data_IF_958752038962
#
_entry.id   IF_958752038962
#
_cell.length_a   1.000
_cell.length_b   1.000
_cell.length_c   1.000
_cell.angle_alpha   90.00
_cell.angle_beta   90.00
_cell.angle_gamma   90.00
#
_symmetry.space_group_name_H-M   'P 1'
#
loop_
_entity.id
_entity.type
_entity.pdbx_description
1 polymer ?
#
# COMPACT_ATOMS: atom_id res chain seq x y z
N UNK A 1 -31.29 -24.56 -11.63
CA UNK A 1 -32.60 -23.10 -11.66
C UNK A 1 -32.37 -22.33 -12.75
N UNK A 2 -32.40 -22.06 -13.85
CA UNK A 2 -32.94 -21.21 -15.06
C UNK A 2 -31.73 -19.91 -14.61
N UNK A 3 -30.80 -19.48 -15.91
CA UNK A 3 -30.14 -18.47 -16.23
C UNK A 3 -30.79 -17.65 -16.44
N UNK A 4 -30.93 -16.18 -15.77
CA UNK A 4 -31.41 -15.20 -15.71
C UNK A 4 -30.87 -13.49 -16.87
N UNK A 5 -30.50 -13.66 -17.50
CA UNK A 5 -29.83 -12.63 -18.59
C UNK A 5 -30.58 -11.51 -18.04
N UNK A 6 -29.63 -10.35 -17.62
CA UNK A 6 -29.91 -9.19 -16.94
C UNK A 6 -29.20 -8.48 -18.11
N UNK A 7 -30.02 -7.94 -19.27
CA UNK A 7 -29.46 -6.56 -19.42
C UNK A 7 -29.44 -5.54 -18.84
N UNK A 8 -28.10 -5.07 -18.21
CA UNK A 8 -27.65 -4.11 -18.01
C UNK A 8 -27.90 -2.85 -18.40
N UNK A 9 -28.72 -1.85 -18.54
CA UNK A 9 -28.39 -0.69 -19.42
C UNK A 9 -26.84 -0.37 -19.29
N UNK A 10 -26.40 0.32 -20.33
CA UNK A 10 -25.29 0.63 -20.17
C UNK A 10 -24.63 1.86 -19.05
N UNK A 11 -23.84 1.25 -17.98
CA UNK A 11 -23.31 1.85 -17.19
C UNK A 11 -23.01 3.33 -17.64
N UNK A 12 -23.64 4.38 -17.79
CA UNK A 12 -22.79 5.92 -17.72
C UNK A 12 -21.47 5.89 -16.79
N UNK A 13 -20.29 4.70 -17.28
CA UNK A 13 -19.32 5.02 -16.69
C UNK A 13 -18.94 6.80 -16.36
N UNK A 14 -19.45 7.58 -15.75
CA UNK A 14 -18.96 8.87 -15.35
C UNK A 14 -17.29 8.85 -15.82
N UNK A 15 -16.43 9.53 -16.43
CA UNK A 15 -14.95 9.67 -16.50
C UNK A 15 -14.37 9.39 -14.97
N UNK A 16 -13.76 8.24 -14.60
CA UNK A 16 -13.26 8.12 -13.53
C UNK A 16 -12.51 9.50 -13.24
N UNK A 17 -11.60 10.01 -13.95
CA UNK A 17 -11.00 11.15 -13.41
C UNK A 17 -12.15 12.19 -12.80
N UNK A 18 -13.34 12.59 -13.26
CA UNK A 18 -14.24 13.31 -12.70
C UNK A 18 -14.61 13.24 -11.24
N UNK A 19 -14.37 11.99 -10.78
CA UNK A 19 -14.78 11.78 -9.29
C UNK A 19 -13.71 11.80 -8.42
N UNK A 20 -12.33 12.08 -8.87
CA UNK A 20 -10.78 12.76 -7.96
C UNK A 20 -11.28 13.87 -7.50
N UNK A 21 -10.76 14.10 -6.20
CA UNK A 21 -10.98 15.00 -5.08
C UNK A 21 -9.82 16.05 -5.78
N UNK A 22 -10.05 17.23 -6.17
CA UNK A 22 -8.81 18.10 -6.40
C UNK A 22 -9.50 19.35 -5.66
N UNK A 23 -8.94 19.84 -4.46
CA UNK A 23 -9.34 20.77 -4.08
C UNK A 23 -8.49 22.00 -4.50
N UNK A 24 -7.84 22.39 -5.05
CA UNK A 24 -7.02 23.10 -5.20
C UNK A 24 -7.59 23.78 -6.83
N UNK A 25 -8.64 22.90 -7.63
CA UNK A 25 -8.91 23.67 -8.84
C UNK A 25 -10.73 23.67 -8.96
N UNK A 26 -11.14 22.70 -7.52
CA UNK A 26 -12.40 22.83 -7.44
C UNK A 26 -12.70 23.23 -6.48
N UNK A 27 -14.61 23.92 -6.12
CA UNK A 27 -14.77 24.27 -5.26
C UNK A 27 -14.96 23.01 -4.20
N UNK A 28 -15.58 22.96 -3.06
CA UNK A 28 -16.44 21.89 -1.62
C UNK A 28 -18.11 21.96 -2.80
N UNK A 29 -17.86 21.05 -2.76
CA UNK A 29 -19.61 20.98 -2.78
C UNK A 29 -20.37 21.17 -1.82
N UNK A 30 -21.52 21.36 -2.49
CA UNK A 30 -22.42 22.49 -1.63
C UNK A 30 -22.99 21.88 0.11
N UNK A 31 -23.53 20.65 -0.22
CA UNK A 31 -23.69 19.98 0.62
C UNK A 31 -23.08 19.49 1.92
N UNK A 32 -21.88 19.31 1.57
CA UNK A 32 -20.74 19.55 2.33
C UNK A 32 -20.24 20.75 3.32
N UNK A 33 -20.86 21.95 2.77
CA UNK A 33 -20.22 23.07 3.67
C UNK A 33 -20.69 23.13 5.34
N UNK A 34 -21.76 22.29 5.32
CA UNK A 34 -22.72 22.02 6.83
C UNK A 34 -23.03 20.73 7.61
N UNK A 35 -22.13 19.70 6.59
CA UNK A 35 -21.78 18.12 6.91
C UNK A 35 -21.01 18.13 8.27
N UNK A 36 -21.70 17.35 9.23
CA UNK A 36 -21.20 17.05 10.33
C UNK A 36 -19.58 16.88 10.27
N UNK A 37 -19.73 15.40 9.17
CA UNK A 37 -18.10 14.87 8.91
C UNK A 37 -17.42 15.65 8.41
N UNK A 38 -17.43 17.11 7.91
CA UNK A 38 -16.60 18.04 6.95
C UNK A 38 -15.54 17.75 7.36
N UNK A 39 -15.35 18.29 9.02
CA UNK A 39 -13.85 18.38 9.90
C UNK A 39 -13.08 17.11 9.77
N UNK A 40 -13.71 15.91 10.00
CA UNK A 40 -12.77 15.01 9.29
C UNK A 40 -12.30 14.24 8.00
N UNK A 41 -13.53 14.61 7.25
CA UNK A 41 -13.31 14.30 5.59
C UNK A 41 -12.85 15.56 4.58
N UNK A 42 -12.77 16.94 5.19
CA UNK A 42 -12.26 17.64 4.06
C UNK A 42 -13.40 18.52 3.79
N UNK A 43 -14.76 17.62 3.19
CA UNK A 43 -15.45 17.75 2.17
C UNK A 43 -15.01 17.26 0.76
N UNK A 44 -15.77 17.25 -0.10
CA UNK A 44 -15.52 16.59 -1.48
C UNK A 44 -15.21 17.76 -2.27
N UNK A 45 -14.11 17.79 -3.95
CA UNK A 45 -14.15 18.87 -4.32
C UNK A 45 -13.65 17.98 -5.91
N UNK A 46 -14.51 17.93 -6.39
CA UNK A 46 -14.44 16.82 -7.95
C UNK A 46 -15.48 17.26 -9.19
N UNK A 47 -15.26 17.56 -10.30
CA UNK A 47 -15.76 17.97 -11.32
C UNK A 47 -17.14 17.07 -11.75
N UNK A 48 -17.64 16.25 -10.86
CA UNK A 48 -18.77 15.51 -11.10
C UNK A 48 -19.89 16.70 -10.36
N UNK A 49 -21.27 16.73 -11.26
CA UNK A 49 -22.33 17.70 -10.44
C UNK A 49 -22.70 16.72 -9.68
N UNK A 50 -22.90 16.82 -8.54
CA UNK A 50 -23.04 16.67 -7.34
C UNK A 50 -23.16 17.31 -6.42
N UNK A 51 -24.58 17.03 -5.07
CA UNK A 51 -24.89 17.99 -3.91
C UNK A 51 -23.83 17.50 -2.94
N UNK A 52 -23.32 16.72 -2.89
CA UNK A 52 -22.70 15.78 -1.70
C UNK A 52 -22.32 14.66 -1.24
N UNK A 53 -21.02 14.30 -0.84
CA UNK A 53 -21.16 12.66 -0.91
C UNK A 53 -22.00 11.64 -0.69
N UNK A 54 -23.17 11.97 0.05
CA UNK A 54 -24.83 11.05 -0.44
C UNK A 54 -25.26 10.76 -1.53
N UNK A 55 -25.04 11.72 -2.19
CA UNK A 55 -25.53 11.62 -3.85
C UNK A 55 -24.28 10.01 -4.36
N UNK A 56 -23.75 9.29 -3.71
CA UNK A 56 -23.15 8.30 -4.19
C UNK A 56 -23.68 6.92 -3.49
N UNK A 57 -24.98 7.24 -2.27
CA UNK A 57 -25.70 6.46 -1.52
C UNK A 57 -26.44 5.46 -2.24
N UNK A 58 -25.72 4.78 -3.98
CA UNK A 58 -26.81 3.99 -5.00
C UNK A 58 -27.01 2.82 -5.09
N UNK A 59 -26.88 2.22 -3.89
CA UNK A 59 -27.17 0.85 -3.53
C UNK A 59 -28.50 0.55 -4.40
N UNK A 60 -28.93 -0.49 -5.43
CA UNK A 60 -30.25 -1.15 -6.12
C UNK A 60 -30.86 -1.73 -4.79
N UNK A 61 -30.15 -2.74 -4.24
CA UNK A 61 -30.64 -3.44 -3.24
C UNK A 61 -30.23 -2.96 -1.81
N UNK A 62 -31.05 -2.31 -1.01
CA UNK A 62 -31.03 -1.79 0.04
C UNK A 62 -30.53 -3.19 1.19
N UNK A 63 -30.68 -4.08 1.03
CA UNK A 63 -30.79 -5.54 2.20
C UNK A 63 -29.07 -6.12 1.67
N UNK A 64 -28.77 -5.92 0.68
CA UNK A 64 -27.27 -6.41 0.41
C UNK A 64 -26.26 -5.43 -0.06
N UNK A 65 -26.50 -4.15 0.26
CA UNK A 65 -25.29 -3.42 0.08
C UNK A 65 -24.60 -2.67 1.51
N UNK A 66 -23.02 -2.78 1.21
CA UNK A 66 -22.02 -3.04 1.94
C UNK A 66 -21.93 -1.74 2.22
N UNK A 67 -22.10 -0.39 1.77
CA UNK A 67 -21.84 1.18 1.47
C UNK A 67 -21.63 1.35 3.14
N UNK A 68 -21.11 2.45 3.94
CA UNK A 68 -21.55 2.72 5.05
C UNK A 68 -22.15 4.41 4.42
N UNK A 69 -23.14 4.47 4.77
CA UNK A 69 -24.43 5.13 4.03
C UNK A 69 -25.52 5.87 4.91
N UNK A 70 -25.91 6.90 4.83
CA UNK A 70 -26.60 7.50 6.05
C UNK A 70 -27.76 7.54 5.61
N UNK A 71 -28.02 6.78 4.31
CA UNK A 71 -29.65 6.78 3.31
C UNK A 71 -29.78 5.02 3.93
N UNK A 72 -29.17 4.17 5.16
CA UNK A 72 -29.28 3.03 5.25
C UNK A 72 -28.96 3.85 7.00
N UNK A 73 -29.88 4.34 7.36
CA UNK A 73 -29.48 4.92 9.50
C UNK A 73 -28.91 3.42 10.43
N UNK A 74 -29.43 2.48 9.89
CA UNK A 74 -29.99 1.03 11.14
C UNK A 74 -28.17 -0.07 10.46
N UNK A 75 -27.86 0.34 9.16
CA UNK A 75 -26.43 -0.15 9.07
C UNK A 75 -25.60 1.33 9.33
N UNK A 76 -25.56 1.87 9.00
CA UNK A 76 -24.44 3.23 9.25
C UNK A 76 -24.32 3.48 10.67
N UNK A 77 -25.39 3.56 11.68
CA UNK A 77 -24.54 3.38 12.97
C UNK A 77 -24.31 1.71 13.58
N UNK A 78 -24.62 0.39 12.84
CA UNK A 78 -23.93 -0.67 13.28
C UNK A 78 -22.43 -0.58 12.65
N UNK A 79 -21.73 0.32 11.55
CA UNK A 79 -20.28 0.46 11.17
C UNK A 79 -19.68 1.62 12.05
N UNK A 80 -20.69 2.45 12.20
CA UNK A 80 -19.87 3.60 12.99
C UNK A 80 -19.66 2.54 14.40
N UNK A 81 -20.39 1.84 15.23
CA UNK A 81 -20.10 1.43 16.62
C UNK A 81 -18.44 0.16 15.98
N UNK A 82 -19.14 -0.60 15.13
CA UNK A 82 -17.84 -1.57 14.97
C UNK A 82 -16.74 -1.23 15.14
N UNK A 83 -15.96 0.20 14.65
CA UNK A 83 -15.21 1.02 15.06
C UNK A 83 -15.08 2.37 15.06
N UNK A 84 -15.86 2.01 16.35
CA UNK A 84 -16.08 2.88 17.71
C UNK A 84 -15.95 4.60 16.68
N UNK A 85 -16.70 5.04 15.95
CA UNK A 85 -16.93 6.26 15.02
C UNK A 85 -15.47 6.44 13.90
N UNK A 86 -15.45 7.97 13.34
CA UNK A 86 -14.67 7.54 12.09
C UNK A 86 -13.37 8.07 12.25
N UNK A 87 -13.26 8.85 13.53
CA UNK A 87 -11.76 9.56 14.24
C UNK A 87 -10.89 9.01 14.16
N UNK A 88 -9.41 9.21 14.20
CA UNK A 88 -8.30 8.39 14.87
C UNK A 88 -7.78 8.38 16.12
N UNK A 89 -8.40 9.72 16.60
CA UNK A 89 -7.80 9.92 18.42
C UNK A 89 -8.45 8.63 19.33
N UNK A 90 -9.44 7.85 18.96
CA UNK A 90 -9.48 6.72 19.32
C UNK A 90 -9.33 5.11 19.76
N UNK A 91 -8.58 5.04 18.70
CA UNK A 91 -7.57 4.31 18.55
C UNK A 91 -6.42 3.74 19.43
N UNK A 92 -6.36 2.78 20.28
CA UNK A 92 -5.42 2.68 21.42
C UNK A 92 -4.28 2.98 20.70
N UNK A 93 -2.90 3.14 21.40
CA UNK A 93 -1.81 3.36 21.12
C UNK A 93 -1.17 1.66 20.86
N UNK A 94 -0.18 1.62 20.25
CA UNK A 94 0.79 0.37 20.50
C UNK A 94 2.41 0.11 21.05
N UNK A 95 2.77 -0.83 21.12
CA UNK A 95 4.33 -0.71 22.03
C UNK A 95 4.97 -0.57 20.12
N UNK A 96 5.99 0.24 20.59
CA UNK A 96 7.15 0.59 19.48
C UNK A 96 7.79 -0.76 18.65
N UNK A 97 7.44 -1.28 18.02
CA UNK A 97 8.38 -2.49 17.36
C UNK A 97 9.49 -2.40 16.94
N UNK A 98 10.61 -2.60 16.82
CA UNK A 98 11.93 -2.59 15.92
C UNK A 98 11.51 -2.71 14.62
N UNK A 99 11.83 -2.27 13.78
CA UNK A 99 12.40 -2.44 11.86
C UNK A 99 13.21 -2.61 11.80
N UNK A 100 14.42 -3.96 11.63
CA UNK A 100 15.22 -4.03 11.04
C UNK A 100 15.16 -3.09 9.65
N UNK A 101 16.76 -3.25 9.40
CA UNK A 101 16.65 -2.84 7.67
C UNK A 101 16.42 -3.47 6.92
N UNK A 102 15.91 -3.17 5.70
CA UNK A 102 15.26 -3.73 4.45
C UNK A 102 15.83 -3.52 3.51
N UNK A 103 16.44 -4.16 2.11
CA UNK A 103 16.64 -4.01 0.99
C UNK A 103 15.90 -3.41 0.26
N UNK A 104 16.81 -2.27 -0.77
CA UNK A 104 16.03 -2.13 -1.85
C UNK A 104 14.55 -2.58 -2.60
N UNK A 105 14.80 -3.66 -2.67
CA UNK A 105 13.29 -4.80 -3.44
C UNK A 105 13.64 -6.49 -2.65
N UNK A 106 12.44 -6.41 -1.97
CA UNK A 106 12.07 -8.00 -2.08
C UNK A 106 11.48 -8.55 -2.91
N UNK A 107 11.21 -9.86 -3.44
CA UNK A 107 10.83 -10.22 -3.99
C UNK A 107 9.36 -11.29 -3.40
N UNK A 108 8.16 -10.82 -3.72
CA UNK A 108 7.14 -11.74 -3.10
C UNK A 108 6.50 -12.92 -4.13
N UNK A 109 6.75 -14.48 -3.57
CA UNK A 109 6.41 -15.63 -4.06
C UNK A 109 4.88 -15.97 -3.35
N UNK A 110 4.38 -16.10 -4.58
CA UNK A 110 2.96 -16.47 -4.03
C UNK A 110 2.48 -18.14 -3.75
N UNK A 111 3.52 -19.44 -4.15
CA UNK A 111 3.22 -20.11 -3.87
C UNK A 111 5.20 -20.76 -4.91
N UNK A 112 4.81 -22.41 -4.57
CA UNK A 112 5.88 -22.90 -5.09
C UNK A 112 5.63 -23.74 -6.42
N UNK A 113 4.84 -23.77 -6.96
CA UNK A 113 4.05 -24.41 -8.04
C UNK A 113 5.17 -24.44 -9.36
N UNK A 114 5.56 -25.63 -10.11
CA UNK A 114 6.38 -25.55 -10.83
C UNK A 114 7.64 -25.34 -10.55
N UNK A 115 8.28 -25.35 -9.45
CA UNK A 115 9.77 -25.46 -8.61
C UNK A 115 10.08 -26.57 -7.61
N UNK A 116 10.52 -27.00 -7.97
CA UNK A 116 11.09 -28.32 -7.07
C UNK A 116 12.34 -28.40 -6.14
N UNK A 117 13.11 -26.83 -6.28
CA UNK A 117 13.92 -26.08 -5.35
C UNK A 117 13.60 -25.07 -4.16
N UNK A 118 14.97 -24.83 -3.45
CA UNK A 118 14.38 -23.20 -2.50
C UNK A 118 15.34 -22.48 -3.45
N UNK A 119 14.34 -21.46 -3.31
CA UNK A 119 14.86 -19.38 -3.45
C UNK A 119 15.66 -19.03 -2.43
N UNK A 120 17.06 -19.03 -3.44
CA UNK A 120 17.97 -18.63 -2.03
C UNK A 120 18.13 -17.29 -2.36
N UNK A 121 17.37 -16.46 -1.39
CA UNK A 121 16.82 -15.62 -1.16
C UNK A 121 17.03 -14.67 0.41
N UNK A 122 17.81 -13.81 1.10
CA UNK A 122 18.32 -13.86 2.29
C UNK A 122 17.02 -13.09 3.07
N UNK A 123 16.31 -12.55 1.66
CA UNK A 123 14.19 -11.80 2.62
C UNK A 123 13.18 -12.32 1.26
N UNK A 124 12.79 -12.69 1.86
CA UNK A 124 11.39 -12.97 1.00
C UNK A 124 9.99 -12.17 1.54
N UNK A 125 9.13 -12.00 0.20
CA UNK A 125 7.72 -11.21 0.99
C UNK A 125 6.93 -12.03 0.29
N UNK A 126 5.35 -12.96 1.43
CA UNK A 126 4.65 -13.93 1.30
C UNK A 126 3.32 -13.08 1.66
N UNK A 127 2.11 -13.24 0.77
CA UNK A 127 1.07 -12.89 0.97
C UNK A 127 0.28 -13.45 2.22
N UNK A 128 -0.11 -12.19 2.71
CA UNK A 128 -0.86 -12.52 4.39
C UNK A 128 -1.78 -13.57 4.34
N UNK A 129 -2.69 -13.09 3.13
CA UNK A 129 -4.12 -14.81 3.26
C UNK A 129 -3.44 -15.98 3.06
N UNK A 130 -2.30 -15.91 2.56
CA UNK A 130 -1.79 -17.75 1.95
C UNK A 130 -1.17 -18.07 3.39
N UNK A 131 -1.15 -17.32 4.07
CA UNK A 131 -0.62 -17.83 5.80
C UNK A 131 -1.71 -18.38 6.39
N UNK A 132 -3.13 -17.51 6.27
CA UNK A 132 -3.70 -17.55 7.29
C UNK A 132 -5.09 -18.66 6.84
N UNK A 133 -5.87 -19.36 8.27
CA UNK A 133 -6.81 -20.26 7.81
C UNK A 133 -7.88 -19.57 8.52
N UNK A 134 -8.46 -18.96 7.83
CA UNK A 134 -9.50 -17.41 8.25
C UNK A 134 -10.67 -17.99 9.08
N UNK A 135 -11.35 -19.18 8.17
CA UNK A 135 -12.34 -19.46 8.77
C UNK A 135 -12.04 -20.34 10.26
N UNK A 136 -11.13 -21.25 10.29
CA UNK A 136 -10.70 -21.62 11.57
C UNK A 136 -9.99 -20.43 12.66
N UNK A 137 -9.49 -19.43 12.21
CA UNK A 137 -8.81 -18.54 13.25
C UNK A 137 -7.81 -18.84 13.18
N UNK A 138 -6.77 -19.67 12.76
CA UNK A 138 -5.54 -20.24 12.99
C UNK A 138 -4.55 -19.95 11.75
N UNK A 139 -3.08 -19.96 11.68
CA UNK A 139 -2.24 -20.27 10.96
C UNK A 139 -2.93 -21.63 9.73
N UNK A 140 -2.27 -21.63 8.43
CA UNK A 140 -2.32 -22.75 8.01
C UNK A 140 -0.94 -24.10 7.92
N UNK A 141 0.14 -23.14 8.14
CA UNK A 141 1.36 -23.33 8.82
C UNK A 141 1.90 -23.12 9.93
N UNK A 142 2.12 -24.37 10.45
CA UNK A 142 2.24 -24.73 12.47
C UNK A 142 3.63 -24.07 12.64
N UNK A 143 4.24 -23.98 11.60
CA UNK A 143 5.70 -23.08 12.15
C UNK A 143 6.36 -22.91 10.81
N UNK A 144 7.35 -22.30 11.05
CA UNK A 144 8.62 -22.08 10.17
C UNK A 144 8.90 -23.35 9.24
N UNK A 145 9.51 -23.95 9.56
CA UNK A 145 9.78 -24.92 8.35
C UNK A 145 8.75 -25.92 7.30
N UNK A 146 7.67 -25.90 7.78
CA UNK A 146 6.66 -26.08 6.94
C UNK A 146 5.79 -24.74 6.15
N UNK A 147 5.98 -23.61 6.75
CA UNK A 147 5.81 -23.04 5.59
C UNK A 147 7.03 -22.54 4.55
N UNK A 148 8.43 -22.84 5.14
CA UNK A 148 9.31 -22.56 3.96
C UNK A 148 9.40 -23.52 3.11
N UNK A 149 9.00 -25.19 3.54
CA UNK A 149 9.35 -26.07 2.47
C UNK A 149 7.77 -25.80 1.65
N UNK A 150 6.36 -25.42 2.15
CA UNK A 150 5.32 -25.28 1.37
C UNK A 150 5.51 -24.11 -0.12
N UNK A 151 6.32 -22.59 0.46
CA UNK A 151 6.40 -22.33 -0.54
C UNK A 151 7.88 -22.18 -1.24
N UNK A 152 8.43 -23.56 -0.61
CA UNK A 152 10.02 -23.32 -1.70
C UNK A 152 10.71 -22.07 -1.32
N UNK A 153 11.04 -21.87 0.19
CA UNK A 153 12.09 -20.88 0.43
C UNK A 153 12.89 -21.22 1.25
N UNK A 154 13.66 -20.30 1.22
CA UNK A 154 15.24 -20.97 2.24
C UNK A 154 14.35 -20.92 3.77
N UNK A 155 14.63 -21.61 4.68
CA UNK A 155 14.06 -21.48 6.35
C UNK A 155 14.46 -20.49 7.29
N UNK A 156 15.66 -19.82 6.35
CA UNK A 156 16.26 -18.41 7.28
C UNK A 156 16.15 -17.59 6.35
N UNK A 157 15.61 -17.37 5.82
CA UNK A 157 14.74 -16.18 4.99
C UNK A 157 14.58 -15.08 5.65
N UNK A 158 14.71 -14.12 6.17
CA UNK A 158 13.98 -13.13 6.66
C UNK A 158 12.06 -12.89 6.00
N UNK A 159 11.43 -12.94 6.82
CA UNK A 159 9.94 -12.81 6.39
C UNK A 159 8.96 -11.43 5.83
N UNK A 160 9.04 -11.09 5.11
CA UNK A 160 8.18 -9.83 5.09
C UNK A 160 6.67 -10.16 4.75
N UNK A 161 5.68 -9.75 5.00
CA UNK A 161 4.36 -10.49 4.92
C UNK A 161 3.12 -8.80 4.27
N UNK A 162 2.89 -9.30 3.29
CA UNK A 162 1.78 -8.42 2.52
C UNK A 162 0.26 -8.19 2.60
N UNK A 163 -0.02 -7.54 3.38
CA UNK A 163 -1.46 -7.33 3.41
C UNK A 163 -2.75 -7.05 2.39
N UNK A 164 -1.53 -6.68 1.30
CA UNK A 164 -2.36 -6.51 0.01
C UNK A 164 -3.27 -7.30 -0.23
N UNK A 165 -4.39 -7.79 -0.92
CA UNK A 165 -5.27 -8.47 -1.71
C UNK A 165 -6.64 -7.91 -2.26
N UNK A 166 -7.17 -8.91 -2.79
CA UNK A 166 -8.83 -8.53 -2.91
C UNK A 166 -9.39 -8.33 -2.19
N UNK A 167 -10.88 -7.09 -2.06
CA UNK A 167 -11.72 -7.06 -1.05
C UNK A 167 -12.18 -8.32 -0.55
N UNK A 168 -12.39 -9.39 -0.99
CA UNK A 168 -13.15 -10.86 -0.84
C UNK A 168 -12.00 -11.15 0.33
N UNK A 169 -10.85 -11.16 0.09
CA UNK A 169 -9.93 -11.70 1.56
C UNK A 169 -9.69 -10.64 2.69
N UNK A 170 -9.67 -9.55 2.18
CA UNK A 170 -9.62 -8.49 3.43
C UNK A 170 -11.04 -8.07 4.38
N UNK A 171 -11.81 -8.52 3.70
CA UNK A 171 -13.38 -8.15 4.25
C UNK A 171 -13.60 -9.64 5.30
N UNK A 172 -12.72 -10.91 4.75
CA UNK A 172 -12.85 -12.20 5.88
C UNK A 172 -12.56 -12.10 6.57
N UNK A 173 -10.87 -11.71 6.21
CA UNK A 173 -9.97 -11.33 7.80
C UNK A 173 -10.69 -10.80 8.82
N UNK A 174 -11.23 -9.80 8.39
CA UNK A 174 -11.92 -8.49 9.53
C UNK A 174 -13.20 -9.07 10.19
N UNK A 175 -13.89 -10.10 9.55
CA UNK A 175 -14.88 -10.83 10.01
C UNK A 175 -14.50 -11.91 10.62
N UNK A 176 -13.08 -12.23 10.91
CA UNK A 176 -12.54 -13.49 11.55
C UNK A 176 -12.87 -13.33 12.86
N UNK A 177 -13.12 -14.38 13.60
CA UNK A 177 -13.58 -14.53 15.15
C UNK A 177 -12.19 -14.26 15.78
N UNK A 178 -11.69 -14.74 15.72
CA UNK A 178 -9.97 -14.90 16.81
C UNK A 178 -9.07 -14.04 16.26
N UNK A 179 -8.71 -12.78 15.37
CA UNK A 179 -7.82 -12.20 15.16
C UNK A 179 -6.26 -11.96 15.92
N UNK A 180 -6.47 -11.79 17.20
CA UNK A 180 -5.71 -12.25 18.32
C UNK A 180 -4.79 -13.16 18.28
N UNK A 181 -5.56 -14.33 17.94
CA UNK A 181 -4.76 -15.65 18.17
C UNK A 181 -3.69 -16.41 17.32
N UNK A 182 -4.43 -14.91 15.81
CA UNK A 182 -3.71 -15.56 14.22
C UNK A 182 -2.31 -14.81 14.27
N UNK A 183 -2.27 -13.65 15.46
CA UNK A 183 -1.62 -12.51 14.88
C UNK A 183 -0.71 -13.05 15.83
N UNK A 184 -0.92 -13.41 17.07
CA UNK A 184 0.20 -14.50 18.30
C UNK A 184 1.23 -15.69 17.66
N UNK A 185 0.41 -15.96 16.94
CA UNK A 185 0.80 -17.29 15.81
C UNK A 185 1.80 -16.60 14.77
N UNK A 186 1.52 -15.71 13.86
CA UNK A 186 2.47 -14.92 13.31
C UNK A 186 3.47 -14.35 13.59
N UNK A 187 3.52 -14.13 15.32
CA UNK A 187 4.43 -13.52 15.95
C UNK A 187 6.03 -14.41 16.05
N UNK A 188 5.35 -15.51 16.29
CA UNK A 188 6.01 -17.00 16.40
C UNK A 188 6.85 -17.10 14.85
N UNK A 189 6.29 -16.86 13.73
CA UNK A 189 6.97 -16.96 12.70
C UNK A 189 8.64 -16.31 12.54
N UNK A 190 9.17 -15.39 13.43
CA UNK A 190 10.03 -14.25 13.43
C UNK A 190 9.52 -13.29 11.97
N UNK A 191 8.53 -12.53 12.04
CA UNK A 191 8.53 -11.86 11.07
C UNK A 191 9.16 -10.37 10.93
N UNK A 192 9.95 -10.40 9.72
CA UNK A 192 10.44 -8.56 10.11
C UNK A 192 9.75 -7.72 9.56
N UNK A 193 9.04 -7.49 8.60
CA UNK A 193 8.05 -6.48 8.46
C UNK A 193 6.14 -7.69 8.56
N UNK A 194 5.47 -6.57 8.60
CA UNK A 194 3.82 -7.08 8.58
C UNK A 194 3.51 -5.49 8.07
N UNK A 195 2.75 -5.87 6.87
CA UNK A 195 1.61 -4.34 6.39
C UNK A 195 0.20 -5.16 6.63
N UNK A 196 -0.66 -3.81 7.19
CA UNK A 196 -1.94 -4.86 7.35
C UNK A 196 -2.81 -5.10 6.45
N UNK A 197 -3.99 -5.25 6.30
CA UNK A 197 -5.17 -5.39 5.05
C UNK A 197 -5.33 -3.57 4.78
N UNK A 198 -5.04 -4.14 3.18
CA UNK A 198 -5.25 -2.46 2.53
C UNK A 198 -6.51 -2.07 2.37
N UNK A 199 -7.60 -2.15 3.28
CA UNK A 199 -8.90 -1.54 2.90
C UNK A 199 -9.23 -0.55 1.71
N UNK A 200 -10.21 -0.39 1.01
CA UNK A 200 -10.39 0.15 -0.20
C UNK A 200 -10.85 1.78 -0.40
N UNK A 201 -10.40 2.62 -0.83
CA UNK A 201 -10.79 4.03 -0.48
C UNK A 201 -11.11 4.31 -2.00
N UNK A 202 -12.57 4.15 -2.22
CA UNK A 202 -12.99 4.60 -3.57
C UNK A 202 -13.19 5.50 -4.00
N UNK A 203 -13.24 6.47 -5.13
CA UNK A 203 -14.04 7.72 -5.59
C UNK A 203 -15.41 7.84 -5.82
N UNK A 204 -16.13 6.24 -5.79
CA UNK A 204 -17.18 6.41 -6.22
C UNK A 204 -18.04 5.92 -5.00
N UNK A 205 -17.70 6.07 -3.86
CA UNK A 205 -18.82 5.62 -2.74
C UNK A 205 -19.09 6.96 -1.40
N UNK A 206 -19.66 7.12 -0.69
CA UNK A 206 -20.33 8.03 0.17
C UNK A 206 -18.57 8.39 1.15
N UNK A 207 -17.99 9.70 1.48
CA UNK A 207 -16.95 9.68 2.20
C UNK A 207 -16.96 8.61 3.39
N UNK A 208 -17.73 8.54 4.17
CA UNK A 208 -18.31 7.70 5.18
C UNK A 208 -17.33 6.42 5.56
N UNK A 209 -17.71 5.72 3.54
CA UNK A 209 -17.23 4.44 3.65
C UNK A 209 -15.76 5.17 3.54
N UNK A 210 -15.09 5.69 2.92
CA UNK A 210 -13.65 5.84 2.80
C UNK A 210 -12.80 5.77 4.30
N UNK A 211 -13.68 6.93 5.49
CA UNK A 211 -13.11 7.36 6.67
C UNK A 211 -13.43 5.82 6.99
N UNK A 212 -14.34 5.00 7.37
CA UNK A 212 -14.42 3.66 7.82
C UNK A 212 -13.12 2.69 7.35
N UNK A 213 -13.30 2.55 6.38
CA UNK A 213 -11.99 1.97 5.41
C UNK A 213 -10.72 2.16 6.03
N UNK A 214 -9.98 3.60 6.55
CA UNK A 214 -9.46 4.32 6.70
C UNK A 214 -8.93 3.61 7.81
N UNK A 215 -10.11 3.61 9.16
CA UNK A 215 -10.49 3.81 10.42
C UNK A 215 -9.48 2.18 10.64
N UNK A 216 -10.52 1.30 9.85
CA UNK A 216 -10.13 -0.34 9.96
C UNK A 216 -8.81 -0.53 9.41
N UNK A 217 -7.52 0.00 8.47
CA UNK A 217 -6.57 0.08 8.43
C UNK A 217 -5.56 0.42 9.87
N UNK A 218 -6.10 1.49 10.06
CA UNK A 218 -5.46 1.67 11.61
C UNK A 218 -5.63 1.06 12.39
N UNK A 219 -7.20 0.26 13.11
CA UNK A 219 -7.33 -0.53 14.19
C UNK A 219 -6.48 -1.91 13.73
N UNK A 220 -6.03 -2.50 12.52
CA UNK A 220 -5.40 -3.68 12.21
C UNK A 220 -3.85 -3.41 12.24
N UNK A 221 -3.65 -1.96 11.75
CA UNK A 221 -2.16 -1.89 12.09
C UNK A 221 -1.70 -2.03 13.66
N UNK A 222 -2.85 -1.50 14.47
CA UNK A 222 -2.17 -1.06 16.08
C UNK A 222 -2.46 -2.62 16.82
N UNK A 223 -3.56 -3.68 16.01
CA UNK A 223 -3.86 -5.08 16.30
C UNK A 223 -2.24 -6.23 16.55
N UNK A 224 -1.66 -5.68 15.10
CA UNK A 224 -0.78 -6.08 14.81
C UNK A 224 0.23 -5.61 15.36
N UNK A 225 0.83 -4.54 15.91
CA UNK A 225 1.97 -3.29 16.45
C UNK A 225 1.60 -4.18 17.94
N UNK A 226 0.73 -4.91 18.69
CA UNK A 226 0.29 -5.05 20.58
C UNK A 226 0.27 -6.65 20.28
N UNK A 227 0.65 -7.50 18.95
CA UNK A 227 0.79 -8.51 18.77
C UNK A 227 2.82 -8.76 19.22
N UNK A 228 2.72 -7.58 18.82
CA UNK A 228 4.43 -7.60 18.88
C UNK A 228 4.97 -7.81 17.43
N UNK A 229 4.25 -7.36 16.08
CA UNK A 229 4.73 -7.54 14.79
C UNK A 229 5.34 -6.28 14.22
N UNK A 230 6.76 -6.81 14.06
CA UNK A 230 6.97 -4.82 13.37
C UNK A 230 6.01 -4.65 12.03
N UNK A 231 5.52 -3.55 11.65
CA UNK A 231 4.09 -3.14 11.33
C UNK A 231 4.29 -2.05 10.66
N UNK A 232 4.25 -2.15 9.41
CA UNK A 232 4.01 -0.72 8.19
C UNK A 232 2.43 -0.52 7.97
N UNK A 233 2.08 0.81 8.74
CA UNK A 233 0.67 1.46 8.25
C UNK A 233 0.66 1.62 7.22
N UNK A 234 -0.48 1.05 6.74
CA UNK A 234 -1.02 1.14 5.15
C UNK A 234 -1.78 2.67 4.91
N UNK A 235 -0.59 3.77 4.35
CA UNK A 235 -1.66 5.10 4.22
C UNK A 235 -2.22 5.13 3.00
N UNK A 236 -3.15 4.42 2.85
CA UNK A 236 -4.85 4.77 1.62
C UNK A 236 -5.14 6.01 2.36
N UNK A 237 -5.96 6.54 1.13
CA UNK A 237 -6.06 7.90 0.76
C UNK A 237 -6.67 8.30 -0.23
N UNK A 238 -7.85 9.23 -0.49
CA UNK A 238 -8.74 9.41 -1.18
C UNK A 238 -8.52 11.31 -1.92
N UNK A 239 -8.38 11.55 -0.63
CA UNK A 239 -8.00 13.45 -0.66
C UNK A 239 -6.65 13.88 0.43
N UNK A 240 -6.40 15.01 -0.19
CA UNK A 240 -5.35 15.66 0.75
C UNK A 240 -5.48 15.67 2.11
N UNK A 241 -7.17 15.47 2.86
CA UNK A 241 -7.39 15.81 4.28
C UNK A 241 -7.12 14.26 4.65
N UNK A 242 -7.01 13.44 3.90
CA UNK A 242 -7.14 11.87 4.17
C UNK A 242 -5.15 11.91 5.15
N UNK A 243 -4.29 12.41 4.05
CA UNK A 243 -3.01 12.84 4.29
C UNK A 243 -2.61 13.69 5.32
N UNK A 244 -3.16 14.68 5.12
CA UNK A 244 -3.19 15.39 6.49
C UNK A 244 -3.31 14.41 7.52
N UNK A 245 -4.59 14.03 7.74
CA UNK A 245 -5.10 13.12 8.98
C UNK A 245 -3.85 12.15 9.29
N UNK A 246 -3.33 11.21 8.03
CA UNK A 246 -2.13 10.39 8.31
C UNK A 246 -1.35 11.11 9.20
N UNK A 247 -0.81 12.40 8.88
CA UNK A 247 0.37 13.24 9.04
C UNK A 247 0.22 13.19 10.39
N UNK A 248 -0.68 13.90 10.68
CA UNK A 248 -1.10 14.31 12.32
C UNK A 248 -1.35 13.36 13.14
N UNK A 249 -1.46 12.44 12.72
CA UNK A 249 -1.85 10.73 13.67
C UNK A 249 -0.20 10.70 13.93
N UNK A 250 0.47 10.26 12.82
CA UNK A 250 1.71 9.59 12.95
C UNK A 250 2.99 10.53 13.64
N UNK A 251 2.27 11.94 13.52
CA UNK A 251 3.45 12.90 14.19
C UNK A 251 3.53 12.79 15.74
N UNK A 252 1.98 12.56 16.22
CA UNK A 252 1.90 12.14 17.89
C UNK A 252 1.91 10.57 18.37
N UNK A 253 2.39 9.60 16.89
CA UNK A 253 2.70 8.12 16.98
C UNK A 253 3.92 8.14 17.04
N UNK A 254 4.99 8.18 18.02
CA UNK A 254 6.28 7.74 17.53
C UNK A 254 6.08 6.36 17.28
N UNK A 255 5.45 5.73 17.68
CA UNK A 255 5.40 3.90 17.86
C UNK A 255 5.41 3.43 16.04
N UNK A 256 5.01 4.36 14.94
CA UNK A 256 4.81 4.36 13.55
C UNK A 256 5.85 4.74 12.88
N UNK A 257 6.64 3.83 12.63
CA UNK A 257 7.80 4.26 12.04
C UNK A 257 8.27 4.20 10.15
N UNK A 258 7.38 2.90 10.00
CA UNK A 258 7.17 2.18 8.53
C UNK A 258 5.96 3.01 7.91
N UNK A 259 5.62 3.35 6.69
CA UNK A 259 4.12 3.12 6.09
C UNK A 259 4.42 2.21 4.50
N UNK A 260 3.22 1.82 4.33
CA UNK A 260 3.02 0.99 3.39
C UNK A 260 1.90 1.77 2.11
N UNK A 261 2.51 1.66 0.92
CA UNK A 261 1.14 2.19 0.14
C UNK A 261 1.24 1.24 -1.51
N UNK A 262 0.28 0.75 -1.91
CA UNK A 262 0.30 0.55 -3.16
C UNK A 262 -0.14 0.69 -4.43
N UNK A 263 0.64 0.82 -5.35
CA UNK A 263 0.25 1.44 -6.68
C UNK A 263 -0.13 0.40 -7.63
N UNK A 264 -0.25 -0.46 -7.34
CA UNK A 264 -0.77 -1.45 -8.74
C UNK A 264 -2.34 -1.74 -8.54
N UNK A 265 -2.82 -1.03 -8.08
CA UNK A 265 -4.36 -0.50 -8.60
C UNK A 265 -4.71 0.71 -8.96
N UNK A 266 -5.24 1.36 -8.38
CA UNK A 266 -5.93 2.58 -9.14
C UNK A 266 -5.06 3.85 -9.26
N UNK A 267 -4.80 3.60 -7.92
CA UNK A 267 -3.23 4.74 -7.54
C UNK A 267 -2.28 5.10 -7.99
N UNK A 268 -1.97 3.78 -8.65
CA UNK A 268 -0.47 3.77 -9.70
C UNK A 268 -1.32 4.33 -11.62
N UNK A 269 -2.45 4.75 -11.47
CA UNK A 269 -2.23 5.10 -13.11
C UNK A 269 -2.24 6.94 -13.61
N UNK A 270 -1.70 7.14 -14.43
CA UNK A 270 -1.72 8.60 -15.13
C UNK A 270 -1.21 9.68 -13.85
N UNK A 271 -1.77 10.22 -14.06
CA UNK A 271 -1.63 11.85 -13.60
C UNK A 271 -2.11 11.55 -11.52
N UNK A 272 -2.65 10.33 -11.13
CA UNK A 272 -3.16 10.23 -10.45
C UNK A 272 -1.99 9.68 -8.96
N UNK A 273 -1.33 8.98 -9.95
CA UNK A 273 0.53 8.53 -9.60
C UNK A 273 1.20 9.69 -8.85
N UNK A 274 1.24 10.20 -9.84
CA UNK A 274 2.30 11.56 -9.54
C UNK A 274 1.73 12.14 -8.03
N UNK A 275 0.14 12.17 -8.43
CA UNK A 275 -0.85 13.03 -7.40
C UNK A 275 -0.09 12.60 -5.66
N UNK A 276 -0.17 10.71 -6.10
CA UNK A 276 0.14 10.19 -4.30
C UNK A 276 0.95 10.40 -4.00
N UNK A 277 1.90 10.54 -5.09
CA UNK A 277 3.76 10.46 -4.75
C UNK A 277 3.86 12.02 -4.11
N UNK A 278 3.00 12.99 -4.49
CA UNK A 278 3.02 14.24 -4.14
C UNK A 278 2.44 14.51 -2.74
N UNK A 279 1.67 13.72 -2.23
CA UNK A 279 0.95 13.88 -0.90
C UNK A 279 1.88 12.93 0.09
N UNK A 280 2.16 11.72 -0.48
CA UNK A 280 2.95 10.69 0.27
C UNK A 280 4.41 11.36 0.68
N UNK A 281 5.01 12.10 -0.12
CA UNK A 281 6.64 13.24 -0.10
C UNK A 281 5.96 14.25 1.08
N UNK A 282 5.03 15.09 0.85
CA UNK A 282 4.26 15.74 1.70
C UNK A 282 4.32 15.31 2.75
N UNK A 283 3.41 14.67 3.54
CA UNK A 283 3.66 13.48 4.57
C UNK A 283 4.85 13.42 5.48
N UNK A 284 5.60 12.97 4.29
CA UNK A 284 7.38 12.73 5.42
C UNK A 284 7.78 13.81 5.55
N UNK A 285 7.39 15.01 4.50
CA UNK A 285 8.45 16.79 5.73
C UNK A 285 7.14 17.52 6.80
N UNK A 286 5.75 16.43 6.76
CA UNK A 286 5.05 17.08 8.11
C UNK A 286 5.59 16.37 9.55
N UNK A 287 5.67 15.51 9.06
CA UNK A 287 5.83 14.36 10.14
C UNK A 287 7.71 14.68 10.89
N UNK A 288 7.59 14.69 12.17
CA UNK A 288 8.84 15.27 12.96
C UNK A 288 10.27 13.43 12.75
N UNK A 289 9.81 12.63 13.05
CA UNK A 289 10.63 11.40 12.53
C UNK A 289 10.56 11.28 11.05
N UNK A 290 12.05 10.44 11.12
CA UNK A 290 12.28 10.01 9.49
C UNK A 290 11.51 8.78 9.70
N UNK A 291 10.73 8.66 8.01
CA UNK A 291 9.86 6.89 8.06
C UNK A 291 10.40 6.37 7.12
N UNK A 292 10.39 5.34 7.09
CA UNK A 292 10.29 3.93 5.75
C UNK A 292 9.24 4.25 5.00
N UNK A 293 9.39 3.62 3.68
CA UNK A 293 8.35 3.29 3.20
C UNK A 293 8.44 2.04 2.45
N UNK A 294 7.42 0.68 2.65
CA UNK A 294 7.52 -0.18 1.69
C UNK A 294 6.18 0.23 0.72
N UNK A 295 6.53 -0.16 -0.88
CA UNK A 295 6.14 0.36 -1.99
C UNK A 295 5.31 -1.06 -2.35
N UNK A 296 4.04 -1.19 -3.10
CA UNK A 296 4.37 -2.29 -4.16
C UNK A 296 3.90 -1.55 -5.45
N UNK A 297 4.47 -2.29 -6.46
CA UNK A 297 4.00 -1.87 -7.74
C UNK A 297 4.33 -0.49 -8.14
N UNK A 298 3.87 0.53 -9.00
CA UNK A 298 4.70 1.64 -9.35
C UNK A 298 6.09 2.33 -9.51
N UNK A 299 6.97 1.35 -9.90
CA UNK A 299 8.58 1.41 -10.17
C UNK A 299 8.67 3.29 -10.36
N UNK A 300 8.10 4.20 -11.48
CA UNK A 300 7.90 4.87 -11.52
C UNK A 300 7.54 6.42 -10.55
N UNK A 301 7.41 5.78 -9.19
CA UNK A 301 7.24 6.60 -7.96
C UNK A 301 8.43 6.20 -7.03
N UNK A 302 9.19 5.30 -7.17
CA UNK A 302 10.03 5.37 -6.90
C UNK A 302 11.86 6.42 -6.24
N UNK A 303 11.77 6.94 -7.44
CA UNK A 303 13.27 8.30 -7.12
C UNK A 303 12.12 9.39 -6.70
N UNK A 304 11.47 9.91 -6.84
CA UNK A 304 10.57 11.21 -6.11
C UNK A 304 10.50 10.49 -4.33
N UNK A 305 9.57 8.88 -4.06
CA UNK A 305 9.97 8.42 -2.76
C UNK A 305 10.84 8.43 -2.10
N UNK A 306 12.30 8.32 -2.79
CA UNK A 306 13.59 7.71 -2.16
C UNK A 306 14.35 8.71 -1.53
N UNK A 307 13.81 10.28 -2.13
CA UNK A 307 14.17 11.72 -1.65
C UNK A 307 13.46 12.27 -0.70
N UNK A 308 12.41 11.64 -0.35
CA UNK A 308 11.40 12.19 0.76
C UNK A 308 11.62 11.10 1.90
N UNK A 309 11.61 9.93 1.89
CA UNK A 309 11.89 8.72 2.51
C UNK A 309 13.12 8.12 3.62
N UNK A 310 13.16 8.11 4.60
CA UNK A 310 14.40 7.55 4.86
C UNK A 310 14.94 6.19 4.46
N UNK A 311 13.81 5.72 4.11
CA UNK A 311 14.16 3.88 3.57
C UNK A 311 13.17 3.92 2.82
N UNK A 312 13.08 3.12 1.33
CA UNK A 312 12.15 2.84 0.68
C UNK A 312 12.31 1.86 -0.17
N UNK A 313 11.54 0.13 0.77
CA UNK A 313 11.53 -0.90 -0.14
C UNK A 313 10.54 -1.12 -1.29
N UNK A 314 11.03 -1.84 -2.28
CA UNK A 314 9.87 -2.36 -3.53
C UNK A 314 9.70 -3.76 -2.63
N UNK A 315 8.06 -4.00 -2.67
CA UNK A 315 7.63 -5.18 -2.55
C UNK A 315 7.35 -5.95 -3.94
N UNK A 316 8.70 -6.63 -4.53
CA UNK A 316 8.54 -6.81 -6.14
C UNK A 316 7.52 -8.20 -6.56
N UNK A 317 6.70 -7.97 -7.27
CA UNK A 317 5.86 -9.11 -7.67
C UNK A 317 6.31 -9.50 -9.50
N UNK A 318 6.88 -8.72 -9.66
CA UNK A 318 7.44 -9.33 -11.24
C UNK A 318 8.07 -10.07 -11.60
N UNK A 319 9.15 -10.08 -10.27
CA UNK A 319 10.26 -11.62 -10.89
C UNK A 319 9.34 -12.79 -10.71
N UNK A 320 8.86 -12.96 -9.97
CA UNK A 320 7.43 -14.33 -10.09
C UNK A 320 6.47 -13.97 -11.19
N UNK A 321 6.14 -13.50 -11.25
CA UNK A 321 4.74 -13.31 -12.12
C UNK A 321 5.48 -13.60 -13.72
N UNK A 322 6.24 -12.68 -13.71
CA UNK A 322 6.79 -12.90 -14.99
C UNK A 322 8.03 -14.69 -15.23
N UNK A 323 8.73 -15.29 -14.37
CA UNK A 323 8.97 -16.35 -14.19
C UNK A 323 7.78 -17.03 -14.46
N UNK A 324 6.95 -17.04 -13.88
CA UNK A 324 5.80 -18.07 -14.48
C UNK A 324 4.69 -18.02 -15.99
N UNK A 325 5.28 -17.38 -16.73
CA UNK A 325 5.18 -16.88 -17.83
C UNK A 325 5.96 -17.11 -18.56
N UNK A 326 7.46 -17.28 -18.35
CA UNK A 326 8.43 -18.38 -18.64
C UNK A 326 8.90 -16.85 -19.44
N UNK A 327 9.20 -15.72 -18.85
CA UNK A 327 9.78 -14.37 -19.23
C UNK A 327 11.44 -14.31 -18.25
N UNK A 328 12.29 -14.30 -18.81
CA UNK A 328 13.40 -13.74 -18.12
C UNK A 328 13.98 -12.47 -18.19
N UNK A 329 14.16 -11.78 -17.39
CA UNK A 329 14.77 -10.31 -17.07
C UNK A 329 16.23 -10.01 -17.81
N UNK A 330 16.30 -9.06 -18.44
CA UNK A 330 17.55 -9.05 -18.79
C UNK A 330 17.71 -7.47 -19.38
N UNK A 331 19.03 -7.08 -19.14
CA UNK A 331 19.82 -5.72 -19.22
C UNK A 331 19.90 -5.45 -20.61
N UNK A 332 19.27 -4.46 -21.44
CA UNK A 332 20.00 -3.80 -22.34
C UNK A 332 21.24 -3.11 -22.21
N UNK A 333 22.04 -2.90 -23.21
CA UNK A 333 23.55 -1.98 -23.15
C UNK A 333 23.11 -0.66 -22.66
N UNK A 334 21.98 -0.07 -22.80
CA UNK A 334 21.92 1.20 -21.92
C UNK A 334 21.31 0.95 -20.51
N UNK A 335 21.62 -0.20 -19.67
CA UNK A 335 20.81 -0.36 -18.76
C UNK A 335 19.80 -0.09 -18.19
N UNK A 336 18.81 -0.48 -19.25
CA UNK A 336 17.31 -0.45 -18.98
C UNK A 336 16.99 -2.19 -19.05
N UNK A 337 16.38 -2.52 -17.99
CA UNK A 337 15.68 -3.83 -18.15
C UNK A 337 14.10 -4.21 -18.39
N UNK A 338 14.53 -5.20 -19.09
CA UNK A 338 13.52 -5.80 -20.56
C UNK A 338 13.21 -7.06 -20.07
N UNK A 339 12.19 -7.52 -20.11
CA UNK A 339 11.41 -9.12 -19.91
C UNK A 339 11.46 -9.50 -21.54
N UNK A 340 12.26 -10.83 -21.50
CA UNK A 340 12.13 -11.48 -22.90
C UNK A 340 11.29 -12.93 -22.42
N UNK A 341 10.82 -13.78 -23.81
CA UNK A 341 10.54 -14.75 -23.78
C UNK A 341 11.73 -15.81 -23.69
N UNK A 342 11.33 -16.76 -22.58
CA UNK A 342 12.53 -17.70 -22.04
C UNK A 342 11.57 -19.13 -22.17
N UNK A 343 11.22 -19.73 -23.20
CA UNK A 343 10.74 -20.69 -23.24
C UNK A 343 11.09 -21.85 -22.72
N UNK A 344 10.81 -22.60 -21.88
CA UNK A 344 11.29 -24.48 -21.35
C UNK A 344 10.39 -25.41 -21.66
N UNK A 345 10.71 -26.62 -22.04
CA UNK A 345 10.59 -27.77 -22.06
C UNK A 345 8.89 -27.83 -20.95
N UNK A 346 7.66 -28.44 -21.37
CA UNK A 346 6.96 -28.96 -20.83
C UNK A 346 7.21 -29.69 -19.74
N UNK A 347 6.81 -29.36 -18.21
CA UNK A 347 7.22 -29.69 -17.15
C UNK A 347 8.35 -29.36 -16.42
N UNK A 348 9.26 -28.60 -17.23
CA UNK A 348 10.87 -28.01 -16.47
C UNK A 348 10.24 -26.79 -15.83
N UNK A 349 11.49 -27.70 -14.69
CA UNK A 349 11.15 -26.36 -13.26
C UNK A 349 11.73 -24.63 -13.45
N UNK A 350 11.50 -23.85 -12.99
CA UNK A 350 11.66 -22.83 -13.09
C UNK A 350 12.76 -22.09 -12.13
N UNK A 351 13.00 -22.86 -11.26
CA UNK A 351 14.01 -22.49 -10.01
C UNK A 351 14.73 -21.88 -10.85
N UNK A 352 15.58 -21.94 -11.71
CA UNK A 352 16.98 -21.13 -12.27
C UNK A 352 16.24 -19.50 -12.82
N UNK A 353 15.57 -19.85 -13.52
CA UNK A 353 14.57 -18.77 -13.85
C UNK A 353 14.44 -17.43 -12.67
N UNK A 354 13.54 -18.16 -11.82
CA UNK A 354 13.21 -17.27 -10.71
C UNK A 354 14.40 -16.66 -9.94
N UNK A 355 15.56 -17.47 -9.58
CA UNK A 355 16.64 -17.16 -9.08
C UNK A 355 17.17 -15.84 -9.80
N UNK A 356 17.34 -16.45 -11.35
CA UNK A 356 18.17 -14.99 -12.27
C UNK A 356 16.57 -13.64 -11.89
N UNK A 357 16.24 -14.13 -12.27
CA UNK A 357 14.85 -13.27 -12.64
C UNK A 357 14.80 -12.05 -10.78
N UNK A 358 14.48 -12.53 -10.01
CA UNK A 358 15.37 -11.39 -8.45
C UNK A 358 16.33 -11.39 -8.53
N UNK A 359 17.86 -12.00 -8.69
CA UNK A 359 19.19 -11.44 -8.98
C UNK A 359 18.91 -9.75 -9.67
N UNK A 360 18.37 -10.20 -10.99
CA UNK A 360 18.07 -9.03 -12.01
C UNK A 360 17.77 -7.86 -11.70
N UNK A 361 16.72 -8.36 -10.98
CA UNK A 361 15.96 -6.93 -10.43
C UNK A 361 16.49 -6.41 -8.71
N UNK A 362 16.95 -7.16 -8.20
CA UNK A 362 17.31 -6.70 -6.94
C UNK A 362 18.38 -6.10 -7.33
N UNK A 363 20.03 -6.33 -8.09
CA UNK A 363 20.59 -5.49 -8.80
C UNK A 363 20.31 -3.90 -9.64
N UNK A 364 19.11 -3.90 -10.37
CA UNK A 364 18.50 -3.29 -10.82
C UNK A 364 18.13 -2.04 -9.87
N UNK A 365 17.40 -2.20 -8.51
CA UNK A 365 16.88 -1.63 -7.58
C UNK A 365 18.15 -1.00 -6.49
N UNK A 366 19.08 -1.91 -6.55
CA UNK A 366 20.51 -1.40 -5.70
C UNK A 366 21.16 0.01 -6.92
N UNK A 367 21.40 -0.27 -8.51
CA UNK A 367 21.99 0.53 -9.34
C UNK A 367 20.90 1.99 -9.21
N UNK A 368 19.80 1.41 -9.03
CA UNK A 368 18.66 2.85 -9.46
C UNK A 368 19.02 3.42 -7.53
N UNK A 369 18.75 2.69 -6.84
CA UNK A 369 19.36 3.45 -5.17
C UNK A 369 20.38 4.25 -4.94
N UNK A 370 21.42 3.82 -5.54
CA UNK A 370 22.87 4.19 -5.46
C UNK A 370 22.74 5.56 -6.41
N UNK A 371 22.26 5.79 -7.47
CA UNK A 371 22.29 6.64 -8.48
C UNK A 371 21.70 8.07 -7.78
N UNK A 372 20.48 7.32 -6.99
CA UNK A 372 20.06 8.62 -6.72
C UNK A 372 20.53 9.07 -5.64
N UNK A 373 20.95 8.31 -4.89
CA UNK A 373 21.89 8.81 -3.53
C UNK A 373 23.40 9.64 -3.92
N UNK A 374 23.65 9.08 -5.23
CA UNK A 374 24.88 10.58 -5.59
C UNK A 374 24.15 11.56 -5.93
N UNK A 375 23.10 11.57 -6.37
CA UNK A 375 22.29 12.94 -7.50
C UNK A 375 22.00 13.62 -6.09
N UNK A 376 21.79 13.50 -5.16
CA UNK A 376 21.47 14.12 -4.10
C UNK A 376 22.69 14.50 -3.36
N UNK A 377 23.80 13.90 -3.27
CA UNK A 377 24.95 14.41 -2.54
C UNK A 377 25.39 15.53 -3.55
N UNK A 378 25.19 15.19 -4.47
CA UNK A 378 25.93 16.67 -6.09
C UNK A 378 24.60 17.75 -5.52
N UNK A 379 23.43 17.40 -5.43
CA UNK A 379 22.39 18.47 -5.57
C UNK A 379 22.87 19.62 -3.97
N UNK A 380 23.45 18.50 -2.85
CA UNK A 380 23.67 19.57 -1.48
C UNK A 380 24.86 20.13 -1.74
N UNK A 381 25.97 19.73 -2.96
CA UNK A 381 27.54 20.48 -2.58
C UNK A 381 26.83 21.38 -3.62
N UNK A 382 26.36 21.70 -4.56
CA UNK A 382 25.65 22.68 -5.76
C UNK A 382 25.38 24.02 -5.03
N UNK A 383 24.64 23.17 -3.79
CA UNK A 383 23.67 24.55 -3.42
C UNK A 383 24.57 25.05 -2.14
N UNK A 384 25.69 24.83 -1.88
CA UNK A 384 26.41 25.45 -1.05
C UNK A 384 27.56 26.00 -1.92
N UNK A 385 27.80 26.91 -2.85
CA UNK A 385 28.47 27.31 -3.40
C UNK A 385 27.98 28.77 -2.92
N UNK A 386 28.84 29.89 -1.71
CA UNK A 386 28.48 31.14 -1.63
C UNK A 386 28.43 31.81 -2.56
N UNK A 387 27.93 32.63 -2.95
CA UNK A 387 27.95 33.71 -4.12
C UNK A 387 29.30 33.89 -3.80
N UNK A 388 29.22 34.32 -5.35
CA UNK A 388 30.87 34.55 -5.27
C UNK A 388 31.11 36.09 -5.37
N UNK A 389 32.25 36.17 -4.54
CA UNK A 389 32.45 37.88 -4.16
C UNK A 389 32.98 38.79 -4.87
N UNK A 390 32.89 38.45 -6.57
CA UNK A 390 33.01 39.05 -7.69
C UNK A 390 32.50 40.04 -8.12
N UNK A 391 30.60 40.18 -7.67
CA UNK A 391 29.99 41.01 -7.93
C UNK A 391 29.62 42.45 -7.18
N UNK A 392 30.30 42.71 -6.33
CA UNK A 392 30.46 43.76 -5.33
C UNK A 392 30.83 45.09 -5.75
N UNK A 393 32.14 44.59 -7.18
CA UNK A 393 32.52 45.66 -7.57
C UNK A 393 32.68 46.34 -8.68
N UNK A 394 31.21 46.25 -9.77
CA UNK A 394 30.91 46.66 -10.96
C UNK A 394 29.30 48.08 -10.76
N UNK A 395 29.63 48.27 -9.31
CA UNK A 395 28.47 49.73 -8.91
C UNK A 395 28.95 50.78 -8.42
N UNK A 396 30.23 50.97 -8.63
CA UNK A 396 30.93 52.29 -8.05
C UNK A 396 31.70 52.62 -9.24
N UNK A 397 31.18 53.36 -10.29
CA UNK A 397 32.05 53.96 -11.70
C UNK A 397 31.43 54.92 -12.34
#
# INVERSE_FOLDING_TARGET
MKYANNHSLPRLVRNAQSLWDDAATMPCSLGCVTCVDRPTCGGVHNGASFFDCGDYCRCEDKATCDLVCRGKPKQFVARLREVDGLEFANVPRAPRVAVEALPPMIPLIEHATARVGMLNSPIVALPFYALLDIDVGTLRYPDRAALSQKFGIDPNARLVVSGVARDKKIERYWAAKDRPAMLQQLAALDIALITPPNYSVLTDVPRTDNLHAMKRILMATVEMMQAGLPTALHANARTERDYERWGELIADRPEIQYLAFEFATGAGRGERLDWHVAQLTALASRVPQPLGLVVRGGMRALEPLRAAFASVTMIDTDAFAKTCYRQAAQFRPDGRLVWRKHPTLPGAPIDALLQQNVAALQSHHIILARSHAENQRNTMSEGFRAPDRADRHAREG
#
